data_IF_581099499519
#
_entry.id   IF_581099499519
#
_cell.length_a   1.000
_cell.length_b   1.000
_cell.length_c   1.000
_cell.angle_alpha   90.00
_cell.angle_beta   90.00
_cell.angle_gamma   90.00
#
_symmetry.space_group_name_H-M   'P 1'
#
loop_
_entity.id
_entity.type
_entity.pdbx_description
1 polymer ?
#
# COMPACT_ATOMS: atom_id res chain seq x y z
N UNK A 1 19.18 -50.52 -36.42
CA UNK A 1 19.79 -50.21 -34.82
C UNK A 1 19.25 -48.78 -34.47
N UNK A 2 18.35 -48.35 -34.31
CA UNK A 2 17.62 -46.50 -33.62
C UNK A 2 17.97 -46.37 -33.03
N UNK A 3 19.34 -46.33 -31.65
CA UNK A 3 19.57 -45.74 -30.74
C UNK A 3 17.96 -44.52 -30.40
N UNK A 4 17.69 -44.68 -29.27
CA UNK A 4 16.58 -43.77 -28.89
C UNK A 4 17.21 -43.27 -27.57
N UNK A 5 17.48 -41.91 -28.22
CA UNK A 5 18.14 -41.10 -26.84
C UNK A 5 16.70 -39.90 -26.30
N UNK A 6 15.82 -40.23 -25.54
CA UNK A 6 14.82 -39.77 -24.55
C UNK A 6 15.81 -38.55 -23.90
N UNK A 7 16.28 -37.37 -24.56
CA UNK A 7 16.12 -36.63 -23.26
C UNK A 7 14.98 -35.92 -22.54
N UNK A 8 14.66 -36.32 -21.40
CA UNK A 8 14.05 -35.74 -20.11
C UNK A 8 14.77 -34.88 -19.49
N UNK A 9 13.93 -33.69 -20.34
CA UNK A 9 14.36 -31.97 -19.67
C UNK A 9 13.14 -32.29 -18.26
N UNK A 10 13.73 -32.07 -17.28
CA UNK A 10 13.02 -32.16 -16.16
C UNK A 10 12.93 -30.75 -15.74
N UNK A 11 12.26 -30.01 -16.40
CA UNK A 11 11.55 -28.35 -16.13
C UNK A 11 11.14 -28.85 -14.47
N UNK A 12 12.26 -28.32 -13.70
CA UNK A 12 12.23 -27.96 -12.04
C UNK A 12 11.11 -26.46 -12.50
N UNK A 13 9.80 -26.91 -12.16
CA UNK A 13 8.83 -25.64 -11.99
C UNK A 13 8.99 -25.25 -10.81
N UNK A 14 9.41 -23.97 -10.28
CA UNK A 14 9.87 -23.20 -9.16
C UNK A 14 8.71 -22.78 -9.13
N UNK A 15 7.93 -22.94 -7.98
CA UNK A 15 6.80 -22.00 -7.88
C UNK A 15 7.10 -20.77 -7.49
N UNK A 16 6.92 -19.96 -8.60
CA UNK A 16 7.26 -18.85 -8.54
C UNK A 16 5.96 -18.14 -7.42
N UNK A 17 6.43 -17.90 -5.85
CA UNK A 17 5.06 -18.05 -4.98
C UNK A 17 5.29 -16.18 -5.30
N UNK A 18 3.68 -15.93 -6.14
CA UNK A 18 3.73 -14.39 -6.17
C UNK A 18 3.12 -13.66 -5.27
N UNK A 19 4.28 -12.76 -4.95
CA UNK A 19 3.89 -12.50 -3.58
C UNK A 19 2.51 -11.34 -4.00
N UNK A 20 1.61 -11.43 -3.35
CA UNK A 20 0.24 -10.46 -3.69
C UNK A 20 0.34 -9.38 -3.30
N UNK A 21 0.37 -8.28 -4.84
CA UNK A 21 1.35 -6.91 -4.17
C UNK A 21 -0.22 -6.20 -3.54
N UNK A 22 -0.06 -5.38 -2.44
CA UNK A 22 -1.59 -4.86 -1.96
C UNK A 22 -2.07 -3.44 -3.18
N UNK A 23 -3.20 -4.06 -3.17
CA UNK A 23 -3.91 -3.03 -4.32
C UNK A 23 -3.73 -1.67 -3.59
N UNK A 24 -3.62 -0.57 -4.65
CA UNK A 24 -3.65 0.63 -4.11
C UNK A 24 -5.40 1.11 -3.11
N UNK A 25 -6.04 0.45 -4.14
CA UNK A 25 -7.53 0.82 -3.82
C UNK A 25 -7.87 0.42 -2.45
N UNK A 26 -7.27 -0.66 -2.06
CA UNK A 26 -7.22 -1.60 -0.64
C UNK A 26 -6.38 -0.76 0.57
N UNK A 27 -5.29 -0.13 0.36
CA UNK A 27 -4.50 0.66 1.05
C UNK A 27 -4.84 2.46 1.51
N UNK A 28 -5.48 2.63 0.27
CA UNK A 28 -6.26 3.76 0.34
C UNK A 28 -7.53 4.10 1.34
N UNK A 29 -8.52 3.21 0.81
CA UNK A 29 -9.43 2.66 2.25
C UNK A 29 -9.03 2.47 3.23
N UNK A 30 -7.98 1.79 3.64
CA UNK A 30 -7.24 1.39 5.23
C UNK A 30 -6.99 2.69 5.81
N UNK A 31 -6.03 3.69 4.43
CA UNK A 31 -6.20 4.92 5.37
C UNK A 31 -6.80 5.89 5.58
N UNK A 32 -7.90 6.08 4.73
CA UNK A 32 -9.26 6.42 5.26
C UNK A 32 -10.05 6.51 6.90
N UNK A 33 -10.29 4.72 7.29
CA UNK A 33 -10.85 4.17 7.73
C UNK A 33 -9.54 4.83 9.42
N UNK A 34 -8.44 4.10 8.99
CA UNK A 34 -7.38 4.63 10.31
C UNK A 34 -7.14 6.04 10.43
N UNK A 35 -7.55 7.06 9.32
CA UNK A 35 -7.39 8.71 9.53
C UNK A 35 -8.76 9.10 10.57
N UNK A 36 -9.95 7.95 9.91
CA UNK A 36 -11.34 8.37 11.11
C UNK A 36 -10.95 8.22 12.63
N UNK A 37 -9.90 6.88 12.55
CA UNK A 37 -10.15 6.62 13.95
C UNK A 37 -9.18 7.02 14.70
N UNK A 38 -8.34 7.96 14.01
CA UNK A 38 -7.41 8.63 14.45
C UNK A 38 -7.87 9.72 15.24
N UNK A 39 -8.48 10.84 14.60
CA UNK A 39 -9.60 11.60 14.58
C UNK A 39 -10.76 11.80 15.50
N UNK A 40 -11.29 11.06 15.53
CA UNK A 40 -12.16 10.32 16.16
C UNK A 40 -12.42 10.48 17.79
N UNK A 41 -11.37 9.80 18.42
CA UNK A 41 -11.30 9.89 19.52
C UNK A 41 -10.59 10.74 20.54
N UNK A 42 -11.28 11.25 21.52
CA UNK A 42 -11.04 12.12 22.47
C UNK A 42 -9.48 11.87 23.24
N UNK A 43 -8.87 13.21 23.60
CA UNK A 43 -7.49 12.86 24.63
C UNK A 43 -7.09 11.74 25.51
N UNK A 44 -5.89 11.07 25.06
CA UNK A 44 -5.48 10.17 25.76
C UNK A 44 -5.66 8.44 25.80
N UNK A 45 -6.85 8.48 24.76
CA UNK A 45 -6.80 6.35 24.61
C UNK A 45 -5.61 5.97 23.60
N UNK A 46 -5.42 4.96 24.43
CA UNK A 46 -3.88 3.98 23.62
C UNK A 46 -4.45 3.95 22.50
N UNK A 47 -5.90 3.56 22.42
CA UNK A 47 -6.46 2.88 20.84
C UNK A 47 -5.95 4.61 19.68
N UNK A 48 -6.11 5.54 20.42
CA UNK A 48 -5.94 6.87 19.30
C UNK A 48 -4.33 7.20 18.75
N UNK A 49 -3.15 6.47 19.76
CA UNK A 49 -2.07 6.76 19.95
C UNK A 49 -1.79 5.37 18.62
N UNK A 50 -2.32 4.29 19.00
CA UNK A 50 -2.27 3.45 17.79
C UNK A 50 -2.62 3.47 16.40
N UNK A 51 -4.05 4.09 16.33
CA UNK A 51 -4.65 4.63 14.99
C UNK A 51 -3.71 5.38 14.17
N UNK A 52 -3.41 6.78 14.95
CA UNK A 52 -2.59 7.56 14.65
C UNK A 52 -0.80 7.09 14.34
N UNK A 53 -0.67 6.09 14.88
CA UNK A 53 0.34 5.36 14.40
C UNK A 53 0.26 4.42 13.21
N UNK A 54 -0.89 3.59 13.11
CA UNK A 54 -1.29 2.91 12.26
C UNK A 54 -1.14 4.19 10.57
N UNK A 55 -1.82 4.96 10.67
CA UNK A 55 -2.43 6.27 9.76
C UNK A 55 -0.86 6.50 8.86
N UNK A 56 0.35 6.77 10.06
CA UNK A 56 1.16 7.49 9.45
C UNK A 56 2.48 6.10 8.39
N UNK A 57 2.14 4.71 9.19
CA UNK A 57 2.64 3.29 8.39
C UNK A 57 1.95 3.78 7.00
N UNK A 58 0.20 3.61 6.97
CA UNK A 58 -0.15 3.49 6.10
C UNK A 58 0.18 4.72 4.90
N UNK A 59 0.30 6.09 5.40
CA UNK A 59 0.87 7.12 4.42
C UNK A 59 2.46 7.11 4.09
N UNK A 60 3.05 6.06 4.49
CA UNK A 60 4.08 5.79 4.03
C UNK A 60 4.36 4.88 3.00
N UNK A 61 3.33 4.01 3.64
CA UNK A 61 3.13 3.12 2.22
C UNK A 61 2.47 3.02 0.77
N UNK A 62 1.64 4.23 1.09
CA UNK A 62 0.79 4.95 -0.14
C UNK A 62 2.19 5.67 -1.03
N UNK A 63 3.05 6.82 -0.31
CA UNK A 63 3.97 6.98 -0.51
C UNK A 63 5.64 6.37 -1.14
N UNK A 64 5.17 5.15 -0.85
CA UNK A 64 6.27 4.17 -1.69
C UNK A 64 5.62 3.56 -2.85
N UNK A 65 4.39 3.46 -3.06
CA UNK A 65 3.87 3.34 -3.92
C UNK A 65 3.39 4.58 -4.83
N UNK A 66 3.98 5.67 -5.05
CA UNK A 66 3.64 6.99 -5.72
C UNK A 66 2.81 7.54 -5.87
N UNK A 67 2.16 7.19 -4.39
CA UNK A 67 0.74 8.46 -3.95
C UNK A 67 1.15 9.65 -3.14
N UNK A 68 0.55 10.62 -3.30
CA UNK A 68 1.42 12.17 -2.48
C UNK A 68 -0.26 12.23 -2.36
N UNK A 69 -0.22 13.35 -0.97
CA UNK A 69 -1.32 13.73 -0.20
C UNK A 69 -1.25 14.99 -0.54
N UNK A 70 -2.17 15.73 -0.84
CA UNK A 70 -2.43 16.89 -1.68
C UNK A 70 -2.65 17.82 -0.44
N UNK A 71 -2.72 19.33 -0.80
CA UNK A 71 -3.20 20.24 0.11
C UNK A 71 -5.28 20.15 -0.17
N UNK A 72 -5.63 20.16 0.95
CA UNK A 72 -6.85 20.90 0.91
C UNK A 72 -7.65 21.74 0.06
N UNK A 73 -8.21 22.01 -0.78
CA UNK A 73 -8.46 23.24 -1.10
C UNK A 73 -9.73 23.73 0.03
N UNK A 74 -10.08 25.26 -0.13
CA UNK A 74 -11.17 25.90 0.39
C UNK A 74 -12.38 25.29 0.13
N UNK A 75 -12.66 24.43 -0.93
CA UNK A 75 -14.35 24.00 -1.04
C UNK A 75 -14.23 22.39 -0.92
N UNK A 76 -12.77 21.78 -0.42
CA UNK A 76 -12.40 20.04 -0.24
C UNK A 76 -11.40 20.32 0.92
N UNK A 77 -11.55 20.95 2.07
CA UNK A 77 -10.45 20.91 2.97
C UNK A 77 -9.85 19.99 3.63
N UNK A 78 -10.94 18.81 3.22
CA UNK A 78 -9.71 17.45 3.52
C UNK A 78 -8.63 17.19 2.44
N UNK A 79 -7.13 16.61 2.96
CA UNK A 79 -6.32 16.48 2.32
C UNK A 79 -6.69 14.91 1.09
N UNK A 80 -6.60 15.01 0.05
CA UNK A 80 -6.90 13.81 -0.82
C UNK A 80 -5.53 13.48 -1.63
N UNK A 81 -5.20 11.85 -1.38
CA UNK A 81 -4.44 11.06 -1.92
C UNK A 81 -4.82 10.94 -3.47
N UNK A 82 -3.17 11.20 -4.11
CA UNK A 82 -3.37 11.85 -5.70
C UNK A 82 -1.73 10.65 -6.43
N UNK A 83 -1.85 10.22 -7.28
CA UNK A 83 -0.68 9.95 -7.81
C UNK A 83 0.41 10.87 -8.10
N UNK A 84 1.60 11.07 -7.35
CA UNK A 84 2.31 11.99 -7.18
C UNK A 84 3.36 11.93 -8.81
N UNK A 85 3.51 13.86 -8.83
CA UNK A 85 4.10 14.10 -10.15
C UNK A 85 5.45 13.69 -9.68
N UNK A 86 6.38 13.15 -10.95
CA UNK A 86 7.66 12.71 -11.23
C UNK A 86 9.10 13.00 -10.18
N UNK A 87 8.63 14.45 -9.23
CA UNK A 87 9.59 14.63 -8.31
C UNK A 87 8.97 14.69 -6.68
N UNK A 88 7.69 14.19 -6.42
CA UNK A 88 7.32 14.82 -5.00
C UNK A 88 7.80 13.20 -3.98
N UNK A 89 9.00 12.14 -4.47
CA UNK A 89 8.69 10.94 -3.45
C UNK A 89 9.85 11.63 -2.33
N UNK A 90 9.64 11.92 -1.03
CA UNK A 90 10.07 11.90 0.21
C UNK A 90 9.75 11.06 1.13
#
# INVERSE_FOLDING_TARGET
>A
MLRALLAILIVSAFPYAARAQPRTLDVLSIYRDVNEMCRSWTDNDLHRVAACNLREKVARLLNSMGYCLGEGSPDMPEKQWHKCKGHELF
#
